data_IF_437400305301
#
_entry.id   IF_437400305301
#
_cell.length_a   1.000
_cell.length_b   1.000
_cell.length_c   1.000
_cell.angle_alpha   90.00
_cell.angle_beta   90.00
_cell.angle_gamma   90.00
#
_symmetry.space_group_name_H-M   'P 1'
#
loop_
_entity.id
_entity.type
_entity.pdbx_description
1 polymer ?
#
# COMPACT_ATOMS: atom_id res chain seq x y z
N UNK A 1 -4.54 -27.63 18.90
CA UNK A 1 -4.90 -29.14 19.08
C UNK A 1 -5.28 -30.27 18.59
N UNK A 2 -5.19 -30.42 17.22
CA UNK A 2 -4.74 -31.25 16.23
C UNK A 2 -3.72 -32.10 15.87
N UNK A 3 -2.41 -31.70 16.47
CA UNK A 3 -1.26 -32.24 15.95
C UNK A 3 -1.06 -33.78 16.76
N UNK A 4 -0.89 -33.69 18.12
CA UNK A 4 -0.95 -34.50 19.03
C UNK A 4 -1.56 -35.57 18.54
N UNK A 5 -3.48 -34.99 18.56
CA UNK A 5 -3.85 -36.14 18.51
C UNK A 5 -3.98 -37.38 17.34
N UNK A 6 -3.10 -36.55 16.23
CA UNK A 6 -3.19 -37.51 14.94
C UNK A 6 -1.94 -38.64 15.53
N UNK A 7 -0.75 -38.41 16.19
CA UNK A 7 0.39 -38.94 16.52
C UNK A 7 -0.18 -39.85 17.51
N UNK A 8 -0.96 -39.68 18.30
CA UNK A 8 -1.44 -40.44 19.36
C UNK A 8 -2.19 -42.06 18.60
N UNK A 9 -3.08 -41.26 17.59
CA UNK A 9 -4.03 -42.08 16.61
C UNK A 9 -3.04 -43.25 15.98
N UNK A 10 -1.68 -42.84 15.24
CA UNK A 10 -0.94 -43.58 14.60
C UNK A 10 -0.23 -44.53 15.37
N UNK A 11 0.57 -43.81 16.73
CA UNK A 11 1.16 -44.97 17.43
C UNK A 11 0.16 -45.89 17.95
N UNK A 12 -0.83 -45.37 18.32
CA UNK A 12 -2.04 -47.11 18.45
C UNK A 12 -1.97 -48.01 17.40
N UNK A 13 -2.43 -47.46 16.33
CA UNK A 13 -2.31 -48.07 14.80
C UNK A 13 -1.43 -49.20 15.41
N UNK A 14 -0.19 -48.82 14.95
CA UNK A 14 1.10 -49.56 14.63
C UNK A 14 1.04 -50.53 15.98
N UNK A 15 0.87 -49.51 17.26
CA UNK A 15 1.07 -51.13 18.14
C UNK A 15 -0.13 -52.17 18.17
N UNK A 16 -1.31 -51.58 18.04
CA UNK A 16 -2.01 -53.08 17.78
C UNK A 16 -1.93 -53.81 16.83
N UNK A 17 -1.11 -52.94 15.20
CA UNK A 17 -0.62 -53.92 14.66
C UNK A 17 0.34 -55.12 14.89
N UNK A 18 1.34 -54.59 15.67
CA UNK A 18 2.66 -55.07 15.82
C UNK A 18 2.11 -56.27 16.78
N UNK A 19 1.37 -55.91 17.67
CA UNK A 19 0.95 -57.27 18.97
C UNK A 19 0.01 -58.11 18.35
N UNK A 20 -1.20 -58.01 17.33
CA UNK A 20 -1.70 -59.21 16.07
C UNK A 20 -0.59 -59.89 15.21
N UNK A 21 0.44 -58.81 14.92
CA UNK A 21 1.48 -60.46 14.20
C UNK A 21 2.18 -60.98 15.47
N UNK A 22 2.67 -60.16 16.46
CA UNK A 22 3.27 -61.37 17.43
C UNK A 22 2.50 -62.46 18.02
N UNK A 23 0.83 -62.12 17.58
CA UNK A 23 -0.23 -63.54 18.56
C UNK A 23 0.28 -64.93 17.25
N UNK A 24 0.13 -64.02 15.68
CA UNK A 24 0.19 -64.95 15.14
C UNK A 24 1.43 -66.07 14.85
N UNK A 25 2.59 -64.95 14.84
CA UNK A 25 3.88 -65.83 15.06
C UNK A 25 4.12 -66.74 16.06
N UNK A 26 3.66 -66.85 17.18
CA UNK A 26 3.36 -67.88 18.15
C UNK A 26 2.47 -68.93 18.13
N UNK A 27 1.81 -69.27 16.91
CA UNK A 27 1.26 -70.37 16.61
C UNK A 27 1.64 -71.02 15.51
N UNK A 28 2.66 -70.77 14.87
CA UNK A 28 2.84 -71.30 13.55
C UNK A 28 4.41 -72.14 13.82
N UNK A 29 4.16 -73.18 14.58
CA UNK A 29 4.96 -74.51 14.59
C UNK A 29 5.20 -74.91 12.74
N UNK A 30 5.75 -74.73 12.14
CA UNK A 30 6.55 -74.55 10.89
C UNK A 30 7.54 -74.06 10.28
N UNK A 31 8.93 -74.68 10.14
CA UNK A 31 10.39 -73.69 10.27
C UNK A 31 10.10 -73.03 8.20
N UNK A 32 9.34 -73.92 7.95
CA UNK A 32 8.96 -73.41 6.21
C UNK A 32 8.11 -72.51 6.37
N UNK A 33 7.14 -72.60 6.91
CA UNK A 33 6.24 -71.44 6.80
C UNK A 33 7.02 -70.20 6.97
N UNK A 34 7.94 -69.32 8.00
CA UNK A 34 8.03 -68.26 8.42
C UNK A 34 8.75 -67.28 7.74
N UNK A 35 9.67 -67.95 6.81
CA UNK A 35 10.05 -67.16 5.83
C UNK A 35 8.87 -66.60 5.15
N UNK A 36 8.30 -67.32 4.55
CA UNK A 36 6.76 -66.17 3.36
C UNK A 36 5.42 -65.63 4.78
N UNK A 37 5.75 -66.21 5.62
CA UNK A 37 5.25 -64.98 6.18
C UNK A 37 5.70 -63.53 6.95
N UNK A 38 7.11 -63.46 6.92
CA UNK A 38 7.83 -63.15 7.27
C UNK A 38 8.00 -61.86 5.99
N UNK A 39 8.38 -62.43 4.87
CA UNK A 39 8.05 -61.73 3.99
C UNK A 39 6.37 -60.40 3.51
N UNK A 40 5.73 -61.46 4.01
CA UNK A 40 4.42 -60.91 3.83
C UNK A 40 4.32 -59.99 5.09
N UNK A 41 5.09 -59.55 6.35
CA UNK A 41 4.84 -58.56 7.53
C UNK A 41 5.65 -57.71 7.00
N UNK A 42 7.03 -58.20 6.06
CA UNK A 42 7.73 -56.84 5.55
C UNK A 42 6.95 -56.24 5.01
N UNK A 43 6.31 -56.60 3.59
CA UNK A 43 5.72 -55.77 2.73
C UNK A 43 4.62 -54.75 3.65
N UNK A 44 3.83 -55.45 4.18
CA UNK A 44 2.87 -54.70 4.95
C UNK A 44 3.06 -53.43 5.69
N UNK A 45 4.17 -54.04 6.42
CA UNK A 45 4.89 -52.66 7.33
C UNK A 45 5.63 -51.31 6.21
N UNK A 46 6.21 -51.91 5.17
CA UNK A 46 6.64 -50.84 4.52
C UNK A 46 5.62 -50.04 3.72
N UNK A 47 4.54 -50.75 3.35
CA UNK A 47 3.33 -49.97 2.95
C UNK A 47 2.62 -49.27 3.91
N UNK A 48 2.45 -49.30 4.88
CA UNK A 48 1.88 -48.39 6.20
C UNK A 48 3.16 -47.00 6.00
N UNK A 49 4.04 -47.44 6.27
CA UNK A 49 5.36 -46.55 6.33
C UNK A 49 5.39 -45.44 5.17
N UNK A 50 5.34 -45.84 3.92
CA UNK A 50 4.99 -44.95 2.59
C UNK A 50 4.04 -44.26 2.71
N UNK A 51 2.43 -44.99 3.30
CA UNK A 51 1.36 -44.29 3.51
C UNK A 51 1.61 -42.95 4.56
N UNK A 52 2.42 -43.41 5.73
CA UNK A 52 1.93 -42.29 6.33
C UNK A 52 3.47 -41.11 6.53
N UNK A 53 4.38 -41.42 5.87
CA UNK A 53 5.09 -40.52 4.70
C UNK A 53 4.52 -39.47 3.87
N UNK A 54 3.78 -39.87 3.15
CA UNK A 54 2.77 -39.13 2.63
C UNK A 54 1.61 -38.31 3.22
N UNK A 55 1.23 -38.90 3.74
CA UNK A 55 0.13 -38.15 4.74
C UNK A 55 0.87 -36.96 5.59
N UNK A 56 2.09 -37.47 5.95
CA UNK A 56 2.62 -36.01 7.21
C UNK A 56 3.26 -35.35 5.66
N UNK A 57 3.67 -35.75 4.70
CA UNK A 57 4.10 -34.96 3.62
C UNK A 57 3.07 -33.90 2.95
N UNK A 58 2.23 -34.46 2.92
CA UNK A 58 0.46 -33.35 2.67
C UNK A 58 -0.02 -32.54 3.52
N UNK A 59 0.11 -32.85 4.85
CA UNK A 59 0.03 -32.19 5.93
C UNK A 59 1.20 -30.89 6.04
N UNK A 60 2.25 -30.77 5.75
CA UNK A 60 3.46 -30.27 5.73
C UNK A 60 3.37 -29.19 4.59
N UNK A 61 2.84 -29.63 3.08
CA UNK A 61 2.15 -28.56 2.23
C UNK A 61 1.37 -28.29 2.56
N UNK A 62 0.30 -28.70 3.13
CA UNK A 62 -1.01 -27.73 3.38
C UNK A 62 -0.72 -26.64 4.41
N UNK A 63 0.64 -26.32 5.38
CA UNK A 63 0.60 -25.58 6.08
C UNK A 63 0.27 -24.07 5.39
N UNK A 64 -0.28 -23.52 6.20
CA UNK A 64 -0.58 -22.20 5.60
C UNK A 64 0.36 -21.00 5.21
N UNK A 65 0.30 -20.57 3.47
CA UNK A 65 1.51 -19.30 3.35
C UNK A 65 0.87 -18.61 3.95
N UNK A 66 -0.08 -18.17 5.14
CA UNK A 66 -0.41 -17.13 5.74
C UNK A 66 0.64 -17.02 7.14
N UNK A 67 1.96 -18.00 7.16
CA UNK A 67 2.93 -17.49 8.17
C UNK A 67 3.55 -16.66 7.97
N UNK A 68 4.34 -16.24 6.60
CA UNK A 68 5.27 -15.35 6.15
C UNK A 68 4.66 -14.19 6.71
N UNK A 69 4.43 -13.77 7.23
CA UNK A 69 4.23 -12.49 8.16
C UNK A 69 4.89 -11.19 7.56
N UNK A 70 3.74 -10.30 7.10
CA UNK A 70 4.31 -9.14 6.15
C UNK A 70 4.84 -8.14 7.53
N UNK A 71 6.28 -7.96 7.26
CA UNK A 71 6.62 -7.27 8.38
C UNK A 71 6.60 -5.47 7.84
N UNK A 72 5.80 -4.84 8.32
CA UNK A 72 5.72 -3.29 7.79
C UNK A 72 7.35 -2.87 8.00
N UNK A 73 8.40 -2.21 7.44
CA UNK A 73 9.32 -1.06 8.08
C UNK A 73 9.13 0.35 7.98
N UNK A 74 9.01 0.82 9.11
CA UNK A 74 9.23 2.35 8.76
C UNK A 74 10.19 2.88 8.35
N UNK A 75 10.23 3.81 7.38
CA UNK A 75 10.79 4.12 6.78
C UNK A 75 11.33 5.70 7.23
N UNK A 76 10.01 6.32 7.98
CA UNK A 76 9.78 7.88 8.42
C UNK A 76 8.95 8.65 7.99
N UNK A 77 9.13 9.54 8.21
CA UNK A 77 8.18 10.97 7.72
C UNK A 77 8.39 11.31 6.12
N UNK A 78 7.41 12.55 5.72
CA UNK A 78 7.60 12.85 4.36
C UNK A 78 8.03 14.52 4.32
N UNK A 79 8.68 14.95 3.85
CA UNK A 79 9.44 16.53 3.75
C UNK A 79 8.26 16.58 2.58
N UNK A 80 6.74 17.35 3.01
CA UNK A 80 5.81 17.81 2.29
C UNK A 80 6.03 19.35 1.42
N UNK A 81 7.10 19.96 2.13
CA UNK A 81 7.69 20.93 1.45
C UNK A 81 8.66 21.08 0.62
N UNK A 82 9.55 20.35 0.65
CA UNK A 82 10.23 19.66 -0.93
C UNK A 82 9.67 19.14 -1.91
N UNK A 83 8.62 18.18 -1.36
CA UNK A 83 7.65 17.52 -2.36
C UNK A 83 6.93 18.27 -2.98
N UNK A 84 6.24 19.46 -2.33
CA UNK A 84 5.37 20.54 -3.29
C UNK A 84 6.21 21.79 -3.74
N UNK A 85 7.43 21.65 -3.49
CA UNK A 85 8.67 22.65 -4.19
C UNK A 85 8.58 22.29 -5.19
N UNK A 86 9.29 20.45 -5.33
CA UNK A 86 9.42 20.09 -6.49
C UNK A 86 8.61 20.18 -8.19
N UNK A 87 7.49 20.31 -7.63
CA UNK A 87 6.23 20.48 -8.35
C UNK A 87 5.60 22.02 -8.86
N UNK A 88 6.94 23.05 -8.30
CA UNK A 88 6.50 24.26 -8.52
C UNK A 88 5.65 24.88 -7.70
N UNK A 89 5.27 24.32 -6.10
CA UNK A 89 4.07 25.00 -5.46
C UNK A 89 5.05 26.22 -4.67
N UNK A 90 4.12 27.01 -3.90
CA UNK A 90 5.10 28.17 -3.37
C UNK A 90 4.99 27.00 -1.96
N UNK A 91 4.66 26.61 -1.17
CA UNK A 91 4.13 26.02 0.24
C UNK A 91 3.65 24.57 0.17
N UNK A 92 3.61 23.91 1.42
CA UNK A 92 3.04 23.01 1.81
C UNK A 92 1.98 23.39 2.81
N UNK A 93 0.43 22.59 2.88
CA UNK A 93 -0.62 23.25 3.71
C UNK A 93 -1.12 22.08 3.73
N UNK A 94 -1.21 21.94 5.25
CA UNK A 94 -1.82 20.58 6.06
C UNK A 94 -1.06 19.04 5.27
N UNK A 95 -2.42 18.46 4.14
CA UNK A 95 -1.91 17.60 3.41
C UNK A 95 -1.63 17.73 1.97
N UNK A 96 -1.47 18.66 1.48
CA UNK A 96 -1.35 19.47 0.52
C UNK A 96 -0.35 20.57 0.00
N UNK A 97 -0.33 20.67 -1.81
CA UNK A 97 0.62 22.13 -1.86
C UNK A 97 -0.30 23.58 -2.10
N UNK A 98 0.26 24.29 -2.13
CA UNK A 98 -0.41 25.70 -2.48
C UNK A 98 0.76 26.82 -3.15
N UNK A 99 0.36 27.68 -3.43
CA UNK A 99 1.01 28.61 -4.53
C UNK A 99 0.29 29.66 -4.61
N UNK A 100 0.53 30.89 -4.32
CA UNK A 100 0.00 32.03 -4.34
C UNK A 100 -0.15 32.69 -6.10
N UNK A 101 -1.04 32.88 -6.53
CA UNK A 101 -1.27 33.48 -7.56
C UNK A 101 -1.01 34.76 -8.22
N UNK A 102 -0.40 34.90 -8.65
CA UNK A 102 0.06 36.31 -9.41
C UNK A 102 -1.45 36.77 -10.10
N UNK A 103 -1.99 37.85 -9.56
CA UNK A 103 -3.03 38.20 -9.93
C UNK A 103 -3.27 38.55 -11.25
N UNK A 104 -1.95 39.81 -12.15
CA UNK A 104 -1.76 40.39 -13.10
C UNK A 104 -1.60 39.22 -14.23
N UNK A 105 -0.68 38.40 -13.33
CA UNK A 105 -0.40 37.04 -14.83
C UNK A 105 -1.94 36.63 -14.80
N UNK A 106 -2.56 36.73 -14.16
CA UNK A 106 -4.13 35.41 -14.35
C UNK A 106 -5.23 36.32 -15.43
N UNK A 107 -5.00 38.07 -14.66
CA UNK A 107 -5.40 39.10 -16.16
C UNK A 107 -5.17 38.73 -17.43
N UNK A 108 -4.04 38.69 -17.59
CA UNK A 108 -2.97 38.28 -18.98
C UNK A 108 -3.53 37.48 -19.35
N UNK A 109 -3.46 36.09 -18.72
CA UNK A 109 -4.12 34.65 -19.35
C UNK A 109 -5.45 34.61 -19.50
N UNK A 110 -6.51 35.17 -19.08
CA UNK A 110 -8.09 35.15 -18.82
C UNK A 110 -8.32 36.12 -20.04
N UNK A 111 -7.34 36.89 -20.38
CA UNK A 111 -8.12 38.38 -21.21
C UNK A 111 -7.19 38.29 -22.85
N UNK A 112 -6.05 36.81 -22.55
CA UNK A 112 -4.95 37.08 -23.60
C UNK A 112 -4.01 38.41 -24.30
N UNK A 113 -3.69 38.83 -23.11
CA UNK A 113 -3.11 40.07 -22.82
C UNK A 113 -1.83 39.79 -22.19
N UNK A 114 -0.83 41.60 -22.02
CA UNK A 114 0.31 41.47 -20.92
C UNK A 114 0.20 42.96 -20.54
N UNK A 115 1.03 42.93 -19.58
CA UNK A 115 1.28 43.77 -18.44
C UNK A 115 -0.22 44.01 -17.48
N UNK A 116 -1.65 43.92 -17.71
CA UNK A 116 -2.71 44.11 -16.55
C UNK A 116 -2.56 43.97 -15.51
N UNK A 117 -3.45 44.52 -14.80
CA UNK A 117 -3.14 44.88 -13.45
C UNK A 117 -4.51 44.71 -12.55
N UNK A 118 -4.55 44.06 -11.65
CA UNK A 118 -6.31 43.78 -10.82
C UNK A 118 -6.27 45.32 -10.11
N UNK A 119 -7.89 45.66 -9.79
CA UNK A 119 -7.96 46.50 -9.17
C UNK A 119 -8.76 45.83 -8.34
N UNK A 120 -9.25 46.40 -6.75
CA UNK A 120 -10.65 45.68 -6.04
C UNK A 120 -11.20 46.90 -5.42
N UNK A 121 -13.05 46.61 -5.77
CA UNK A 121 -13.64 47.67 -5.30
C UNK A 121 -14.06 47.65 -3.64
N UNK A 122 -13.54 46.26 -3.51
CA UNK A 122 -14.29 45.89 -1.59
C UNK A 122 -13.05 44.59 -0.99
N UNK A 123 -12.85 44.44 0.02
CA UNK A 123 -11.65 43.41 0.86
C UNK A 123 -11.98 41.93 -0.01
N UNK A 124 -13.35 41.88 -1.07
CA UNK A 124 -13.32 40.31 -1.53
C UNK A 124 -12.69 40.00 -2.33
N UNK A 125 -11.70 39.14 -2.62
CA UNK A 125 -11.18 38.75 -3.30
C UNK A 125 -11.93 38.78 -4.90
N UNK A 126 -13.01 38.82 -5.01
CA UNK A 126 -14.25 38.21 -6.21
C UNK A 126 -14.38 39.57 -6.61
N UNK A 127 -14.14 40.98 -5.37
CA UNK A 127 -14.67 41.81 -6.48
C UNK A 127 -13.48 42.53 -7.24
N UNK A 128 -12.08 42.02 -8.01
CA UNK A 128 -11.09 42.21 -8.47
C UNK A 128 -11.61 42.66 -9.97
N UNK A 129 -10.75 43.70 -10.50
CA UNK A 129 -11.45 43.97 -12.03
C UNK A 129 -10.00 43.92 -12.65
N UNK A 130 -9.77 43.32 -13.62
CA UNK A 130 -8.83 43.79 -14.42
C UNK A 130 -8.52 44.43 -15.75
N UNK A 131 -7.30 45.43 -15.41
CA UNK A 131 -7.51 46.63 -16.36
C UNK A 131 -5.90 46.25 -17.08
N UNK A 132 -6.08 46.90 -18.51
CA UNK A 132 -4.82 47.18 -18.68
C UNK A 132 -3.61 48.15 -18.84
N UNK A 133 -2.91 47.86 -19.21
CA UNK A 133 -1.29 49.31 -18.55
C UNK A 133 -1.99 50.49 -18.68
N UNK A 134 -2.97 50.93 -19.93
CA UNK A 134 -3.29 52.24 -20.15
C UNK A 134 -4.44 52.63 -18.99
N UNK A 135 -4.73 51.45 -18.05
CA UNK A 135 -6.06 51.58 -17.10
C UNK A 135 -7.46 51.31 -18.26
N UNK A 136 -7.71 51.00 -19.51
CA UNK A 136 -8.53 49.88 -19.93
C UNK A 136 -9.21 48.72 -19.03
N UNK A 137 -10.87 49.24 -18.93
CA UNK A 137 -11.10 47.91 -18.25
C UNK A 137 -11.63 46.72 -18.87
N UNK A 138 -10.87 45.55 -18.47
CA UNK A 138 -11.38 44.36 -19.44
C UNK A 138 -12.00 43.41 -18.39
N UNK A 139 -12.39 43.89 -17.45
CA UNK A 139 -13.68 42.47 -16.52
C UNK A 139 -12.86 42.22 -15.32
N UNK A 140 -13.69 40.54 -15.11
CA UNK A 140 -12.95 40.30 -14.26
C UNK A 140 -12.72 39.16 -14.92
N UNK A 141 -11.71 38.14 -14.03
CA UNK A 141 -11.01 36.65 -14.27
C UNK A 141 -12.22 35.49 -14.19
N UNK A 142 -13.08 34.89 -15.37
CA UNK A 142 -13.88 34.27 -15.45
C UNK A 142 -13.58 32.73 -15.33
N UNK A 143 -12.06 32.23 -15.29
CA UNK A 143 -11.81 30.67 -14.72
C UNK A 143 -10.37 30.24 -14.12
N UNK A 144 -10.65 31.16 -12.51
CA UNK A 144 -9.35 30.85 -11.97
C UNK A 144 -8.62 29.49 -12.22
N UNK A 145 -9.81 28.12 -11.65
CA UNK A 145 -9.88 27.08 -11.58
C UNK A 145 -8.88 26.99 -13.06
N UNK A 146 -8.95 27.41 -14.25
CA UNK A 146 -8.48 27.62 -15.39
C UNK A 146 -6.94 27.41 -15.56
N UNK A 147 -6.82 29.25 -15.12
CA UNK A 147 -5.61 29.07 -14.37
C UNK A 147 -5.00 28.80 -14.01
N UNK A 148 -5.02 28.09 -12.59
CA UNK A 148 -4.54 27.07 -11.97
C UNK A 148 -3.98 25.93 -12.84
N UNK A 149 -4.48 25.21 -13.35
CA UNK A 149 -4.36 23.90 -14.14
C UNK A 149 -3.37 24.49 -15.14
N UNK A 150 -3.35 25.80 -15.63
CA UNK A 150 -2.77 25.85 -17.14
C UNK A 150 -1.18 26.23 -16.32
N UNK A 151 -1.22 26.78 -15.00
CA UNK A 151 0.19 26.52 -14.14
C UNK A 151 0.70 25.45 -13.98
N UNK A 152 -0.28 24.97 -13.19
CA UNK A 152 0.68 23.25 -13.04
C UNK A 152 0.00 22.16 -13.81
N UNK A 153 0.19 22.02 -15.31
CA UNK A 153 -0.30 21.31 -16.10
C UNK A 153 0.10 20.16 -15.69
N UNK A 154 0.56 19.52 -14.90
CA UNK A 154 1.15 17.88 -14.98
C UNK A 154 0.46 17.72 -13.88
N UNK A 155 0.03 18.75 -13.07
CA UNK A 155 -1.02 18.01 -11.73
C UNK A 155 -2.92 18.45 -12.08
N UNK A 156 -3.04 16.84 -12.20
CA UNK A 156 -4.97 17.10 -12.53
C UNK A 156 -5.41 17.50 -11.43
N UNK A 157 -5.24 17.43 -10.58
CA UNK A 157 -6.64 17.77 -9.27
C UNK A 157 -6.50 19.50 -8.47
N UNK A 158 -5.34 20.04 -9.48
CA UNK A 158 -5.53 21.55 -8.67
C UNK A 158 -6.39 22.66 -9.15
N UNK A 159 -7.41 23.08 -7.95
CA UNK A 159 -8.07 23.99 -7.89
C UNK A 159 -7.67 25.33 -7.73
N UNK A 160 -8.66 26.30 -7.49
CA UNK A 160 -8.22 27.81 -7.18
C UNK A 160 -8.96 27.82 -5.61
N UNK A 161 -8.51 28.75 -4.60
CA UNK A 161 -9.38 29.11 -3.77
C UNK A 161 -8.93 30.59 -3.20
N UNK A 162 -10.07 31.37 -2.30
CA UNK A 162 -9.55 32.82 -2.04
C UNK A 162 -9.68 32.89 -0.84
N UNK A 163 -8.93 34.02 -0.09
CA UNK A 163 -9.02 34.21 0.58
C UNK A 163 -8.88 36.04 1.10
N UNK A 164 -9.78 36.71 1.84
CA UNK A 164 -9.44 37.54 2.44
C UNK A 164 -7.92 37.90 2.98
N UNK A 165 -7.70 39.23 2.80
CA UNK A 165 -8.22 40.14 1.67
C UNK A 165 -7.37 40.12 0.36
N UNK A 166 -8.00 39.97 -0.76
CA UNK A 166 -7.52 39.96 -2.39
C UNK A 166 -6.49 38.69 -2.63
N UNK A 167 -6.69 37.93 -1.82
CA UNK A 167 -5.42 36.21 -2.22
C UNK A 167 -6.44 35.32 -2.71
N UNK A 168 -5.83 34.64 -3.62
CA UNK A 168 -6.36 34.05 -4.45
C UNK A 168 -4.98 32.86 -4.70
N UNK A 169 -4.72 31.57 -4.03
CA UNK A 169 -3.87 30.68 -4.35
C UNK A 169 -4.54 29.70 -5.00
N UNK A 170 -3.70 28.37 -5.66
CA UNK A 170 -3.51 27.49 -6.42
C UNK A 170 -3.80 26.46 -5.10
N UNK A 171 -4.27 25.73 -5.06
CA UNK A 171 -4.13 24.85 -4.07
C UNK A 171 -3.97 22.55 -4.68
N UNK A 172 -3.59 21.88 -4.55
CA UNK A 172 -3.75 20.69 -4.54
C UNK A 172 -3.88 19.48 -3.47
N UNK A 173 -4.58 18.64 -3.36
CA UNK A 173 -4.35 17.74 -2.44
C UNK A 173 -3.41 16.81 -2.93
N UNK A 174 -2.57 16.08 -1.61
CA UNK A 174 -1.41 15.17 -2.02
C UNK A 174 -1.22 14.03 -2.00
N UNK A 175 -1.40 13.01 -2.87
CA UNK A 175 -1.49 11.81 -2.53
C UNK A 175 -0.40 10.94 -1.99
N UNK A 176 -1.04 10.66 -0.32
CA UNK A 176 0.19 10.19 0.58
C UNK A 176 1.23 9.15 -0.25
N UNK A 177 0.83 8.35 -0.78
CA UNK A 177 1.68 7.14 -1.29
C UNK A 177 2.39 7.74 -2.24
N UNK A 178 1.90 8.36 -3.01
CA UNK A 178 3.04 9.05 -4.57
C UNK A 178 4.20 10.00 -3.32
N UNK A 179 3.72 10.12 -2.44
CA UNK A 179 4.86 11.27 -1.73
C UNK A 179 5.46 10.35 -0.80
N UNK A 180 5.30 9.80 -0.41
CA UNK A 180 5.98 8.12 0.07
C UNK A 180 6.83 8.12 -0.79
N UNK A 181 6.64 7.50 -1.76
CA UNK A 181 7.45 6.46 -3.19
C UNK A 181 8.49 8.02 -3.96
N UNK A 182 8.02 9.15 -3.58
CA UNK A 182 9.12 10.07 -3.83
C UNK A 182 9.86 10.08 -2.86
N UNK A 183 9.66 10.74 -1.78
CA UNK A 183 10.80 10.97 -0.89
C UNK A 183 11.70 9.47 -0.70
N UNK A 184 11.47 8.02 -0.86
CA UNK A 184 11.98 7.08 -0.74
C UNK A 184 12.73 6.72 -1.83
N UNK A 185 11.99 7.08 -2.79
CA UNK A 185 12.80 6.49 -4.10
C UNK A 185 12.16 5.23 -4.49
N UNK A 186 10.66 4.50 -3.86
CA UNK A 186 10.60 3.53 -4.19
C UNK A 186 9.23 3.45 -4.60
N UNK A 187 9.22 2.56 -5.29
CA UNK A 187 7.46 1.59 -5.87
C UNK A 187 6.52 1.17 -4.66
N UNK A 188 6.57 0.67 -3.48
CA UNK A 188 5.62 0.11 -3.42
C UNK A 188 6.07 0.28 -1.71
N UNK A 189 5.67 1.61 -1.36
CA UNK A 189 5.60 1.69 -0.07
C UNK A 189 4.16 2.67 0.24
N UNK A 190 3.72 2.73 1.57
CA UNK A 190 1.93 2.64 1.53
C UNK A 190 2.56 3.95 2.99
N UNK A 191 1.36 4.93 2.84
CA UNK A 191 1.60 5.99 3.68
C UNK A 191 0.77 5.89 4.92
N UNK A 192 0.62 6.09 6.12
CA UNK A 192 -0.31 6.07 6.73
C UNK A 192 0.17 7.32 8.11
N UNK A 193 -0.93 7.92 8.30
CA UNK A 193 -0.90 8.99 9.45
C UNK A 193 -0.96 8.44 10.67
N UNK A 194 0.23 8.97 11.69
CA UNK A 194 0.53 8.36 12.65
C UNK A 194 -0.82 8.56 13.91
N UNK A 195 -0.51 8.40 15.25
CA UNK A 195 -1.85 8.64 15.94
C UNK A 195 -1.59 10.56 16.47
N UNK A 196 -0.07 10.99 15.71
CA UNK A 196 -0.46 12.45 15.73
C UNK A 196 -0.64 13.18 14.77
N UNK A 197 -1.24 12.44 13.91
CA UNK A 197 -1.56 13.08 12.55
C UNK A 197 -0.17 13.41 11.41
N UNK A 198 0.67 12.82 11.85
CA UNK A 198 1.97 12.98 11.01
C UNK A 198 2.04 12.09 9.95
N UNK A 199 1.96 12.35 8.56
CA UNK A 199 2.95 11.34 7.65
C UNK A 199 3.53 10.44 7.87
N UNK A 200 3.51 9.22 7.76
CA UNK A 200 4.74 8.16 8.19
C UNK A 200 4.29 6.89 6.88
N UNK A 201 5.88 6.63 5.89
CA UNK A 201 5.92 5.77 5.16
C UNK A 201 6.52 4.41 5.58
N UNK A 202 5.82 3.31 4.71
CA UNK A 202 6.19 2.12 5.34
C UNK A 202 6.95 1.17 4.22
N UNK A 203 6.98 0.29 4.22
CA UNK A 203 7.77 -0.90 3.22
C UNK A 203 7.56 -1.87 3.70
N UNK A 204 6.76 -3.15 2.98
CA UNK A 204 5.92 -4.46 2.89
C UNK A 204 7.52 -5.16 3.03
N UNK A 205 8.15 -5.67 3.88
CA UNK A 205 8.76 -6.78 3.92
C UNK A 205 8.20 -8.06 4.08
N UNK A 206 8.49 -8.77 2.64
CA UNK A 206 8.45 -10.40 2.96
C UNK A 206 9.82 -10.87 3.76
N UNK A 207 9.53 -11.38 4.44
CA UNK A 207 10.31 -12.52 5.07
C UNK A 207 10.38 -14.15 4.79
#
# INVERSE_FOLDING_TARGET
MGTVAVIDLVVGMISSAYAFFKEIGRDVNGIRNRVKIGKIVAVFLSAVLMSTILLVAGHVIQLPLWMTGETEQDLGGVDLAAYCNSYGFGAAIDQGCESGINLGSACDWSHNTKGSHIKFSSPSPKSGLCYTANGHLLGGISDMDGYCKYRFKFIVTVTSTSQPPHTWNCETSVNPDLVCGWQYQKRAVAARLNDAGHLRCYERKHI
#
